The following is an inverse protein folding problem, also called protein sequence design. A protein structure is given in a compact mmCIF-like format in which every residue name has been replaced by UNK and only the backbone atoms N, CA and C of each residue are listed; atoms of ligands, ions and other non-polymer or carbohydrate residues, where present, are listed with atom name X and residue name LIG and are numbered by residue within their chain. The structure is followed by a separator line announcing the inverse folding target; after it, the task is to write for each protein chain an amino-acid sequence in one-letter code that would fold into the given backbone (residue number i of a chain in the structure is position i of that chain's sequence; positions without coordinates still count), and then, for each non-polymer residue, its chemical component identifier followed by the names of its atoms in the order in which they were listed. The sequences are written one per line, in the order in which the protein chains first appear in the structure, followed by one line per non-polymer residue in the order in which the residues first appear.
data_IF_674821636538
#
_entry.id   IF_674821636538
#
_cell.length_a   1.000
_cell.length_b   1.000
_cell.length_c   1.000
_cell.angle_alpha   90.00
_cell.angle_beta   90.00
_cell.angle_gamma   90.00
#
_symmetry.space_group_name_H-M   'P 1'
#
loop_
_entity.id
_entity.type
_entity.pdbx_description
1 polymer ?
#
# COMPACT_ATOMS: atom_id res chain seq x y z
N UNK A 1 -34.97 -10.26 15.28
CA UNK A 1 -35.10 -9.40 14.17
C UNK A 1 -33.95 -8.55 14.52
N UNK A 2 -34.04 -7.52 15.56
CA UNK A 2 -32.58 -6.48 15.23
C UNK A 2 -31.16 -6.86 15.35
N UNK A 3 -30.69 -7.95 15.56
CA UNK A 3 -29.41 -8.65 15.06
C UNK A 3 -29.74 -9.31 13.72
N UNK A 4 -30.38 -9.08 13.21
CA UNK A 4 -30.28 -9.11 11.49
C UNK A 4 -30.06 -7.49 10.87
N UNK A 5 -30.62 -6.93 11.22
CA UNK A 5 -31.00 -5.38 10.53
C UNK A 5 -29.36 -5.07 11.02
N UNK A 6 -28.62 -5.22 11.92
CA UNK A 6 -26.71 -4.56 11.94
C UNK A 6 -26.32 -5.38 11.44
N UNK A 7 -26.80 -7.12 11.59
CA UNK A 7 -25.56 -8.35 9.97
C UNK A 7 -25.55 -7.68 8.84
N UNK A 8 -26.58 -7.09 8.34
CA UNK A 8 -26.81 -6.28 6.98
C UNK A 8 -26.00 -5.45 6.69
N UNK A 9 -26.64 -4.54 7.99
CA UNK A 9 -26.54 -2.87 7.95
C UNK A 9 -23.68 -3.06 7.87
N UNK A 10 -23.32 -4.45 8.79
CA UNK A 10 -22.16 -4.31 8.79
C UNK A 10 -21.76 -5.11 7.35
N UNK A 11 -22.36 -6.12 6.84
CA UNK A 11 -21.97 -6.42 6.18
C UNK A 11 -22.12 -5.44 4.61
N UNK A 12 -23.14 -4.09 4.60
CA UNK A 12 -23.49 -3.16 3.46
C UNK A 12 -22.46 -2.47 3.33
N UNK A 13 -21.54 -2.20 5.02
CA UNK A 13 -20.41 -0.85 5.34
C UNK A 13 -19.10 -2.16 4.87
N UNK A 14 -18.92 -3.23 4.89
CA UNK A 14 -17.80 -3.71 4.31
C UNK A 14 -17.61 -4.25 2.96
N UNK A 15 -19.19 -4.11 2.27
CA UNK A 15 -19.04 -4.41 0.78
C UNK A 15 -18.55 -2.61 0.12
N UNK A 16 -19.73 -1.73 0.57
CA UNK A 16 -19.09 -0.17 0.65
C UNK A 16 -17.48 0.25 0.13
N UNK A 17 -16.94 -0.59 1.72
CA UNK A 17 -15.19 -0.09 2.06
C UNK A 17 -14.59 -0.90 0.63
N UNK A 18 -15.48 -1.94 0.00
CA UNK A 18 -14.27 -2.83 -1.13
C UNK A 18 -14.61 -2.25 -2.53
N UNK A 19 -15.72 -1.53 -2.58
CA UNK A 19 -15.16 -0.17 -3.58
C UNK A 19 -14.41 0.45 -3.98
N UNK A 20 -13.57 0.41 -4.84
CA UNK A 20 -12.64 1.23 -5.74
C UNK A 20 -13.01 2.64 -5.70
N UNK A 21 -12.25 3.75 -5.59
CA UNK A 21 -12.24 4.78 -5.15
C UNK A 21 -12.03 5.48 -6.99
N UNK A 22 -12.91 6.12 -7.63
CA UNK A 22 -12.72 6.63 -8.97
C UNK A 22 -12.71 8.38 -9.05
N UNK A 23 -12.01 8.61 -10.57
CA UNK A 23 -12.15 10.23 -10.40
C UNK A 23 -11.41 11.80 -9.52
N UNK A 24 -11.09 12.42 -9.93
CA UNK A 24 -9.23 13.39 -9.66
C UNK A 24 -10.06 14.37 -8.84
N UNK A 25 -11.15 14.86 -8.54
CA UNK A 25 -11.93 15.71 -7.65
C UNK A 25 -11.19 15.76 -6.45
N UNK A 26 -11.02 15.27 -5.52
CA UNK A 26 -10.66 14.96 -4.74
C UNK A 26 -9.02 14.27 -4.51
N UNK A 27 -8.53 14.66 -5.42
CA UNK A 27 -6.65 14.42 -5.54
C UNK A 27 -6.36 15.61 -4.53
N UNK A 28 -5.41 15.10 -3.59
CA UNK A 28 -4.74 16.09 -2.92
C UNK A 28 -3.79 16.71 -3.63
N UNK A 29 -3.02 17.86 -3.28
CA UNK A 29 -1.88 18.54 -3.93
C UNK A 29 -1.08 19.31 -3.16
N UNK A 30 0.40 19.38 -2.88
CA UNK A 30 0.77 20.91 -1.77
C UNK A 30 0.58 22.07 -2.16
N UNK A 31 1.69 22.83 -1.50
CA UNK A 31 1.39 23.73 -1.88
C UNK A 31 2.01 24.45 -3.17
N UNK A 32 3.19 23.36 -3.59
CA UNK A 32 3.75 24.00 -5.06
C UNK A 32 3.12 22.70 -5.98
N UNK A 33 2.06 22.66 -5.95
CA UNK A 33 1.47 21.87 -6.98
C UNK A 33 1.75 20.19 -7.08
N UNK A 34 2.51 19.69 -6.31
CA UNK A 34 2.71 18.46 -6.23
C UNK A 34 1.56 17.45 -5.72
N UNK A 35 1.50 16.53 -6.94
CA UNK A 35 0.52 15.66 -6.13
C UNK A 35 0.76 14.48 -5.01
N UNK A 36 -0.21 14.54 -3.75
CA UNK A 36 -0.02 13.43 -2.75
C UNK A 36 -0.32 12.40 -3.15
N UNK A 37 0.95 11.56 -3.06
CA UNK A 37 0.47 10.03 -3.29
C UNK A 37 0.90 8.83 -1.78
N UNK A 38 0.29 8.53 -1.48
CA UNK A 38 0.56 7.30 -0.39
C UNK A 38 0.20 5.86 -0.50
N UNK A 39 1.09 4.89 -0.03
CA UNK A 39 1.12 3.56 0.03
C UNK A 39 1.89 3.00 1.10
N UNK A 40 1.61 1.74 1.03
CA UNK A 40 2.49 0.56 1.93
C UNK A 40 3.10 0.07 1.85
N UNK A 41 4.07 -0.69 2.17
CA UNK A 41 5.14 -1.90 2.06
C UNK A 41 4.24 -2.84 3.51
N UNK A 42 3.50 -3.82 2.43
CA UNK A 42 2.37 -5.10 3.45
C UNK A 42 3.73 -5.77 4.28
N UNK A 43 3.91 -6.21 4.64
CA UNK A 43 5.19 -7.18 5.78
C UNK A 43 4.46 -8.41 6.56
N UNK A 44 5.18 -9.40 6.53
CA UNK A 44 4.41 -10.74 7.51
C UNK A 44 5.82 -11.35 8.11
N UNK A 45 6.12 -11.94 9.14
CA UNK A 45 7.04 -13.00 8.90
C UNK A 45 6.96 -14.21 8.56
N UNK A 46 6.82 -14.84 8.16
CA UNK A 46 7.54 -16.50 8.04
C UNK A 46 8.37 -17.05 9.00
N UNK A 47 8.12 -17.41 9.75
CA UNK A 47 9.49 -17.80 10.71
C UNK A 47 9.87 -16.61 11.81
N UNK A 48 10.82 -16.68 11.14
CA UNK A 48 12.12 -15.63 11.40
C UNK A 48 11.92 -14.73 10.01
N UNK A 49 11.46 -14.98 9.23
CA UNK A 49 11.92 -14.53 7.91
C UNK A 49 10.98 -13.61 7.46
N UNK A 50 11.23 -12.20 7.06
CA UNK A 50 11.25 -10.97 6.93
C UNK A 50 10.22 -11.20 4.83
N UNK A 51 8.79 -11.06 5.04
CA UNK A 51 8.34 -11.08 3.47
C UNK A 51 7.75 -9.91 3.76
N UNK A 52 7.47 -9.75 2.38
CA UNK A 52 7.07 -8.14 1.88
C UNK A 52 5.99 -8.51 0.59
N UNK A 53 5.26 -7.92 0.42
CA UNK A 53 3.90 -8.62 -0.20
C UNK A 53 4.10 -7.64 -1.52
N UNK A 54 4.43 -7.88 -3.02
CA UNK A 54 4.28 -6.82 -4.01
C UNK A 54 3.02 -7.47 -4.64
N UNK A 55 2.64 -6.23 -6.12
CA UNK A 55 1.60 -6.40 -6.68
C UNK A 55 1.77 -6.24 -8.30
N UNK A 56 1.44 -6.66 -8.87
CA UNK A 56 2.05 -6.81 -10.16
C UNK A 56 1.68 -4.86 -10.98
N UNK A 57 2.33 -4.45 -11.86
CA UNK A 57 1.91 -3.06 -12.63
C UNK A 57 0.93 -3.25 -13.67
N UNK A 58 -0.03 -2.02 -13.76
CA UNK A 58 -0.92 -2.51 -14.75
C UNK A 58 -0.70 -2.21 -15.88
N UNK A 59 0.75 -1.61 -16.10
CA UNK A 59 1.23 -1.74 -17.48
C UNK A 59 2.09 -3.05 -17.65
N UNK A 60 1.38 -3.75 -18.95
CA UNK A 60 2.31 -5.12 -18.87
C UNK A 60 3.65 -4.89 -19.26
N UNK A 61 4.62 -5.95 -18.49
CA UNK A 61 5.88 -6.07 -18.31
C UNK A 61 6.44 -5.01 -17.73
N UNK A 62 5.50 -4.43 -16.43
CA UNK A 62 6.42 -3.01 -16.13
C UNK A 62 6.83 -3.76 -14.76
N UNK A 63 6.66 -5.02 -14.73
CA UNK A 63 7.71 -5.16 -13.11
C UNK A 63 6.56 -5.24 -11.72
N UNK A 64 6.82 -5.02 -10.45
CA UNK A 64 6.29 -5.26 -9.70
C UNK A 64 6.13 -4.14 -8.93
N UNK A 65 5.37 -3.71 -8.14
CA UNK A 65 5.06 -2.35 -7.10
C UNK A 65 4.61 -2.42 -5.66
N UNK A 66 4.66 -1.72 -5.11
CA UNK A 66 4.20 -1.83 -3.87
C UNK A 66 2.92 -1.05 -4.05
N UNK A 67 1.75 -1.50 -3.37
CA UNK A 67 0.56 -0.80 -3.52
C UNK A 67 0.54 0.69 -2.97
N UNK A 68 -0.05 1.49 -4.24
CA UNK A 68 -0.02 3.14 -3.82
C UNK A 68 -1.07 3.73 -4.58
N UNK A 69 -1.61 5.19 -3.98
CA UNK A 69 -2.18 6.10 -5.09
C UNK A 69 -2.91 7.45 -4.63
N UNK A 70 -3.63 7.70 -4.56
CA UNK A 70 -3.62 9.47 -4.17
C UNK A 70 -3.96 9.28 -2.90
N UNK A 71 -3.67 10.23 -2.24
CA UNK A 71 -4.06 10.66 -0.98
C UNK A 71 -5.66 11.81 -1.32
N UNK A 72 -6.15 11.39 -1.08
CA UNK A 72 -7.67 12.30 -1.36
C UNK A 72 -7.80 13.42 0.07
N UNK A 73 -8.42 14.38 -0.24
CA UNK A 73 -8.63 15.31 0.64
C UNK A 73 -9.76 15.03 1.72
N UNK A 74 -10.43 14.33 1.81
CA UNK A 74 -11.30 13.80 2.76
C UNK A 74 -10.77 12.83 3.99
N UNK A 75 -9.87 12.29 3.87
CA UNK A 75 -9.07 11.06 4.32
C UNK A 75 -7.92 11.55 5.30
N UNK A 76 -7.59 10.99 6.13
CA UNK A 76 -6.32 11.00 6.94
C UNK A 76 -5.26 10.48 5.73
N UNK A 77 -4.25 10.33 5.80
CA UNK A 77 -2.83 10.17 5.14
C UNK A 77 -2.80 8.51 5.69
N UNK A 78 -3.24 8.06 6.94
CA UNK A 78 -2.86 6.55 7.38
C UNK A 78 -4.51 5.95 6.76
N UNK A 79 -5.75 6.77 6.64
CA UNK A 79 -7.13 5.76 6.10
C UNK A 79 -6.28 5.76 4.34
N UNK A 80 -5.67 6.91 3.71
CA UNK A 80 -5.20 6.77 2.28
C UNK A 80 -4.48 5.83 2.24
N UNK A 81 -3.29 5.11 3.51
CA UNK A 81 -2.88 4.11 2.61
C UNK A 81 -3.05 3.05 2.70
N UNK A 82 -4.39 3.00 3.81
CA UNK A 82 -5.03 1.64 4.44
C UNK A 82 -5.92 1.37 3.37
N UNK A 83 -6.56 2.66 2.67
CA UNK A 83 -7.11 2.55 1.36
C UNK A 83 -7.03 1.79 0.17
N UNK A 84 -5.79 2.21 -0.16
CA UNK A 84 -5.35 1.82 -0.88
C UNK A 84 -4.53 0.69 -1.29
N UNK A 85 -3.74 0.48 0.27
CA UNK A 85 -3.67 -1.23 -0.11
C UNK A 85 -4.75 -2.00 -0.07
N UNK A 86 -5.66 -2.42 0.58
CA UNK A 86 -6.72 -3.03 0.35
C UNK A 86 -7.36 -3.16 -1.06
N UNK A 87 -7.20 -1.56 -1.79
CA UNK A 87 -8.46 -1.38 -3.24
C UNK A 87 -7.31 -2.48 -4.39
N UNK A 88 -6.05 -2.65 -3.74
CA UNK A 88 -4.90 -2.70 -4.82
C UNK A 88 -4.22 -4.01 -4.56
N UNK A 89 -4.20 -4.37 -3.39
CA UNK A 89 -3.59 -5.86 -2.89
C UNK A 89 -4.35 -6.32 -1.54
N UNK A 90 -5.69 -6.08 -1.36
CA UNK A 90 -6.24 -7.03 -0.57
C UNK A 90 -5.83 -7.42 0.61
N UNK A 91 -5.21 -6.53 1.17
CA UNK A 91 -4.69 -6.72 2.88
C UNK A 91 -4.76 -5.42 3.85
N UNK A 92 -5.26 -6.31 4.83
CA UNK A 92 -5.58 -5.39 5.74
C UNK A 92 -4.75 -5.44 6.97
N UNK A 93 -4.39 -4.57 7.66
CA UNK A 93 -3.80 -4.80 9.17
C UNK A 93 -3.17 -3.41 10.01
N UNK A 94 -2.15 -3.55 10.77
CA UNK A 94 -1.52 -1.96 10.86
C UNK A 94 -0.73 -0.93 10.63
N UNK A 95 -1.20 0.15 10.16
CA UNK A 95 -0.27 1.12 9.26
C UNK A 95 0.34 1.26 10.57
N UNK A 96 1.86 1.32 10.76
CA UNK A 96 2.54 1.37 11.19
C UNK A 96 3.48 3.11 11.13
N UNK A 97 4.48 3.44 11.66
CA UNK A 97 4.92 5.18 11.51
C UNK A 97 5.55 4.95 9.98
N UNK A 98 5.31 6.52 9.50
CA UNK A 98 5.92 6.53 8.20
C UNK A 98 6.82 6.57 7.65
N UNK A 99 7.53 5.65 6.92
CA UNK A 99 9.41 5.45 6.23
C UNK A 99 9.65 6.74 5.74
N UNK A 100 9.40 7.44 4.90
CA UNK A 100 9.66 8.62 4.76
C UNK A 100 8.81 9.05 3.40
N UNK A 101 9.37 10.07 2.75
CA UNK A 101 8.57 10.79 1.50
C UNK A 101 10.07 11.23 0.25
N UNK A 102 9.28 10.84 -0.50
CA UNK A 102 10.09 11.29 -1.91
C UNK A 102 9.13 11.92 -2.74
N UNK A 103 9.89 12.91 -3.70
CA UNK A 103 10.07 13.43 -4.48
C UNK A 103 10.10 12.53 -5.67
N UNK A 104 9.40 12.26 -6.94
CA UNK A 104 9.46 11.64 -7.88
C UNK A 104 8.78 11.46 -9.42
N UNK A 105 9.10 11.60 -10.68
CA UNK A 105 8.95 12.34 -11.74
C UNK A 105 7.81 11.38 -12.09
N UNK A 106 6.28 11.89 -12.23
CA UNK A 106 5.50 11.09 -13.26
C UNK A 106 5.80 10.59 -14.67
N UNK A 107 5.33 9.18 -14.95
CA UNK A 107 5.75 8.70 -16.51
C UNK A 107 4.38 9.69 -17.17
N UNK A 108 5.05 10.13 -18.47
CA UNK A 108 4.13 10.77 -19.40
C UNK A 108 3.70 11.99 -18.85
N UNK A 109 4.34 12.90 -18.17
CA UNK A 109 4.15 14.43 -18.17
C UNK A 109 5.51 14.74 -17.29
N UNK A 110 5.39 15.86 -17.16
CA UNK A 110 6.94 16.38 -16.47
C UNK A 110 6.91 16.83 -14.76
N UNK A 111 5.62 16.68 -14.61
CA UNK A 111 5.07 16.64 -13.26
C UNK A 111 6.01 15.72 -12.06
N UNK A 112 6.10 16.28 -11.26
CA UNK A 112 6.31 15.88 -9.91
C UNK A 112 5.63 15.23 -8.90
N UNK A 113 4.65 14.26 -8.09
CA UNK A 113 4.46 13.80 -7.58
C UNK A 113 5.57 13.59 -6.28
N UNK A 114 4.55 13.68 -4.68
CA UNK A 114 4.85 13.37 -3.50
C UNK A 114 4.72 12.09 -2.95
N UNK A 115 5.51 11.07 -2.88
CA UNK A 115 4.91 10.00 -2.18
C UNK A 115 5.57 9.52 -0.60
N UNK A 116 4.69 9.10 0.01
CA UNK A 116 4.31 8.87 1.15
C UNK A 116 4.30 7.04 1.17
N UNK A 117 5.36 6.71 2.03
CA UNK A 117 5.16 5.45 2.21
C UNK A 117 4.98 4.88 4.16
N UNK A 118 4.54 3.82 3.99
CA UNK A 118 3.97 3.27 5.89
C UNK A 118 4.77 1.45 5.87
N UNK A 119 5.01 1.42 6.34
CA UNK A 119 4.62 -0.13 6.67
C UNK A 119 3.50 -0.74 7.60
N UNK A 120 3.06 -1.78 6.36
CA UNK A 120 1.65 -2.41 7.11
C UNK A 120 2.04 -3.85 7.11
N UNK A 121 1.72 -3.96 9.22
CA UNK A 121 1.81 -5.07 9.76
C UNK A 121 0.19 -6.30 9.05
N UNK A 122 0.34 -6.75 8.27
CA UNK A 122 -0.60 -7.55 7.77
C UNK A 122 -1.35 -8.42 8.70
N UNK A 123 -2.67 -8.55 9.04
CA UNK A 123 -3.17 -9.36 9.93
C UNK A 123 -4.48 -10.09 9.53
N UNK A 124 -4.83 -9.49 8.02
CA UNK A 124 -5.77 -10.34 7.49
C UNK A 124 -5.40 -10.27 5.99
N UNK A 125 -5.84 -11.47 5.17
CA UNK A 125 -5.49 -11.22 3.73
C UNK A 125 -6.70 -12.20 3.01
N UNK A 126 -7.38 -10.80 1.96
CA UNK A 126 -8.81 -10.95 1.44
C UNK A 126 -8.36 -11.98 0.69
N UNK A 127 -9.53 -12.88 0.29
CA UNK A 127 -9.67 -13.63 -0.97
C UNK A 127 -10.24 -13.14 -2.01
N UNK A 128 -11.04 -11.89 -1.78
CA UNK A 128 -12.08 -10.94 -2.83
C UNK A 128 -11.40 -9.49 -1.96
N UNK A 129 -11.09 -8.41 -3.20
CA UNK A 129 -10.83 -6.93 -3.41
C UNK A 129 -10.85 -6.69 -4.28
N UNK A 130 -10.79 -4.78 -4.98
CA UNK A 130 -11.80 -4.26 -6.08
C UNK A 130 -10.81 -4.57 -7.14
N UNK A 131 -9.39 -4.58 -7.05
CA UNK A 131 -8.35 -4.74 -8.34
C UNK A 131 -7.82 -6.13 -8.81
N UNK A 132 -8.64 -6.91 -7.55
CA UNK A 132 -8.47 -8.60 -7.76
C UNK A 132 -7.97 -9.11 -9.13
N UNK A 133 -8.73 -8.64 -9.86
CA UNK A 133 -9.22 -9.23 -11.67
C UNK A 133 -7.58 -8.33 -12.74
N UNK A 134 -7.41 -7.40 -12.15
CA UNK A 134 -6.03 -6.49 -12.89
C UNK A 134 -4.87 -6.50 -11.69
N UNK A 135 -4.75 -7.21 -10.94
CA UNK A 135 -2.98 -7.32 -10.23
C UNK A 135 -2.88 -8.87 -9.55
N UNK A 136 -1.98 -9.45 -9.87
CA UNK A 136 -1.75 -10.42 -9.22
C UNK A 136 -0.66 -10.07 -7.26
N UNK A 137 -0.88 -10.55 -6.73
CA UNK A 137 -0.07 -9.82 -5.28
C UNK A 137 0.89 -11.06 -5.10
N UNK A 138 2.08 -11.01 -4.66
CA UNK A 138 3.34 -12.63 -4.61
C UNK A 138 3.61 -12.19 -3.21
N UNK A 139 4.04 -12.88 -2.18
CA UNK A 139 4.46 -12.41 -1.64
C UNK A 139 6.35 -12.93 -1.61
N UNK A 140 7.31 -12.09 -1.64
CA UNK A 140 8.40 -12.07 -1.76
C UNK A 140 9.56 -11.71 -0.26
N UNK A 141 10.81 -12.64 -0.27
CA UNK A 141 11.54 -11.58 0.24
C UNK A 141 12.06 -10.52 -0.26
N UNK A 142 13.01 -10.20 1.13
CA UNK A 142 12.94 -8.67 0.63
C UNK A 142 13.85 -8.62 -0.55
N UNK A 143 15.22 -9.44 -0.95
CA UNK A 143 16.09 -9.55 -2.00
C UNK A 143 15.23 -9.65 -2.93
N UNK A 144 14.37 -10.87 -3.25
CA UNK A 144 13.15 -10.63 -4.49
C UNK A 144 12.47 -9.38 -4.31
N UNK A 145 11.80 -8.57 -3.53
CA UNK A 145 11.13 -7.92 -3.94
C UNK A 145 12.16 -6.56 -4.46
N UNK A 146 13.34 -6.27 -4.02
CA UNK A 146 14.25 -5.37 -4.54
C UNK A 146 14.42 -5.16 -5.46
N UNK A 147 14.32 -6.82 -6.61
CA UNK A 147 14.80 -6.68 -7.60
C UNK A 147 13.90 -6.79 -8.50
N UNK A 148 13.05 -7.09 -8.19
CA UNK A 148 11.76 -7.02 -8.91
C UNK A 148 10.78 -5.52 -8.68
N UNK A 149 10.92 -5.11 -7.97
CA UNK A 149 9.96 -3.33 -8.09
C UNK A 149 10.88 -2.69 -8.96
N UNK A 150 10.67 -1.76 -9.62
CA UNK A 150 10.61 -0.70 -10.52
C UNK A 150 11.46 0.55 -10.04
N UNK A 151 10.39 0.47 -9.15
CA UNK A 151 10.34 2.36 -8.71
C UNK A 151 11.69 2.55 -7.24
N UNK A 152 12.58 3.22 -7.77
CA UNK A 152 13.73 3.32 -7.14
C UNK A 152 13.06 4.06 -5.49
N UNK A 153 12.16 4.92 -5.42
CA UNK A 153 11.63 5.39 -4.47
C UNK A 153 10.97 4.41 -3.59
N UNK A 154 10.02 3.33 -4.03
CA UNK A 154 10.06 2.27 -3.25
C UNK A 154 11.01 1.24 -2.75
N UNK A 155 12.34 0.84 -3.85
CA UNK A 155 13.42 0.36 -3.22
C UNK A 155 13.93 1.39 -1.64
N UNK A 156 13.99 2.20 -1.65
CA UNK A 156 14.61 2.94 -0.70
C UNK A 156 13.87 3.30 0.41
N UNK A 157 12.51 2.95 0.26
CA UNK A 157 11.57 2.34 1.64
C UNK A 157 11.35 1.24 2.01
N UNK A 158 11.45 0.51 1.19
CA UNK A 158 12.01 -1.33 1.17
C UNK A 158 13.31 -1.27 2.89
N UNK A 159 14.34 -0.41 2.41
CA UNK A 159 15.37 -0.21 2.67
C UNK A 159 15.24 -0.01 3.71
N UNK A 160 14.29 0.97 4.48
CA UNK A 160 14.09 1.74 5.27
C UNK A 160 13.18 0.91 6.71
N UNK A 161 12.62 -0.26 5.73
CA UNK A 161 11.69 -0.93 6.43
C UNK A 161 12.71 -2.04 7.26
N UNK A 162 13.26 -2.22 6.02
CA UNK A 162 14.72 -3.46 6.88
C UNK A 162 15.15 -3.00 8.03
N UNK A 163 15.86 -1.82 7.86
CA UNK A 163 16.75 -1.27 8.96
C UNK A 163 15.54 -0.95 10.47
N UNK A 164 14.64 -1.00 10.29
CA UNK A 164 13.62 -0.78 11.34
C UNK A 164 13.18 -2.07 11.66
N UNK A 165 12.79 -3.20 10.95
CA UNK A 165 12.43 -4.40 11.50
C UNK A 165 14.13 -5.22 12.47
N UNK A 166 15.25 -4.61 11.40
CA UNK A 166 16.28 -4.77 12.29
C UNK A 166 16.71 -4.39 13.51
N UNK A 167 16.06 -3.30 13.52
CA UNK A 167 16.55 -2.36 15.22
C UNK A 167 15.26 -2.84 16.00
N UNK A 168 14.73 -4.12 15.85
CA UNK A 168 13.16 -4.20 16.54
C UNK A 168 14.21 -5.42 17.67
N UNK A 169 13.33 -5.52 19.26
CA UNK A 169 14.23 -6.72 20.01
C UNK A 169 13.89 -7.87 19.37
N UNK A 170 15.06 -8.99 19.23
CA UNK A 170 14.67 -10.19 19.03
C UNK A 170 14.91 -10.45 16.90
N UNK A 171 15.07 -9.58 16.43
CA UNK A 171 14.70 -9.48 15.02
C UNK A 171 16.53 -9.02 14.37
N UNK A 172 17.58 -9.20 15.16
CA UNK A 172 19.09 -8.90 14.41
C UNK A 172 19.70 -9.71 13.75
N UNK A 173 18.49 -10.16 12.82
CA UNK A 173 19.50 -11.41 11.83
C UNK A 173 18.44 -11.62 10.53
N UNK A 174 17.47 -10.69 10.77
CA UNK A 174 16.90 -11.03 8.97
C UNK A 174 17.64 -10.17 7.70
#
# INVERSE_FOLDING_TARGET
MEMQIQDISMELKNMASLVARNGRHLQRYNNIGRRQVVGCIPYRYDGSKLEVLVISSQRKGKGMLFPKGGWETDESIREAALRETVEEAGVKGVVEDKLGQWSFKSKGNDAYYEGHMFPLYVIEQLEFWPEKHIRQRVWMSVTEAKEACQHWWMREALDKLVIREEAKPGKSNL
#
